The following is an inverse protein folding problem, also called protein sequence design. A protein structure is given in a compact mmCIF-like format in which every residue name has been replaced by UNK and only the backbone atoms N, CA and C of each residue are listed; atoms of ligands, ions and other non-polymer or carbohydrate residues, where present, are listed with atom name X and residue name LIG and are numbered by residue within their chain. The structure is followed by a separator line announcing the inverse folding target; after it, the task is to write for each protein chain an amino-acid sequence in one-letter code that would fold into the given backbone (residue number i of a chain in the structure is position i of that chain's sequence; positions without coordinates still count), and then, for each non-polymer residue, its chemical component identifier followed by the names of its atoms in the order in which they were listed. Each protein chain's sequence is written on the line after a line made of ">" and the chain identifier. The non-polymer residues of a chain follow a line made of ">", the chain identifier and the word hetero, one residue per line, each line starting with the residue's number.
data_IF_376351192739
#
_entry.id   IF_376351192739
#
_cell.length_a   1.000
_cell.length_b   1.000
_cell.length_c   1.000
_cell.angle_alpha   90.00
_cell.angle_beta   90.00
_cell.angle_gamma   90.00
#
_symmetry.space_group_name_H-M   'P 1'
#
loop_
_entity.id
_entity.type
_entity.pdbx_description
1 polymer ?
#
# COMPACT_ATOMS: atom_id res chain seq x y z
N UNK A 1 -17.00 20.90 -37.73
CA UNK A 1 -17.22 20.21 -36.49
C UNK A 1 -18.40 20.77 -35.72
N UNK A 2 -19.54 20.05 -35.34
CA UNK A 2 -20.54 20.43 -34.53
C UNK A 2 -20.18 20.67 -32.79
N UNK A 3 -20.14 21.72 -32.15
CA UNK A 3 -20.32 21.44 -30.84
C UNK A 3 -20.87 20.53 -29.94
N UNK A 4 -21.76 19.45 -30.74
CA UNK A 4 -21.86 18.49 -30.40
C UNK A 4 -21.41 17.05 -30.38
N UNK A 5 -20.73 17.15 -31.54
CA UNK A 5 -19.56 16.01 -31.77
C UNK A 5 -18.60 15.94 -30.13
N UNK A 6 -18.11 17.59 -30.04
CA UNK A 6 -16.70 17.50 -29.05
C UNK A 6 -17.49 17.19 -27.71
N UNK A 7 -18.83 17.36 -27.43
CA UNK A 7 -18.90 17.66 -25.83
C UNK A 7 -19.53 15.67 -25.69
N UNK A 8 -19.51 14.87 -27.19
CA UNK A 8 -19.79 13.49 -27.22
C UNK A 8 -18.72 12.83 -26.76
N UNK A 9 -17.86 13.47 -27.59
CA UNK A 9 -16.45 12.91 -27.42
C UNK A 9 -15.40 12.64 -25.92
N UNK A 10 -16.08 14.30 -25.22
CA UNK A 10 -15.56 14.59 -24.19
C UNK A 10 -16.00 13.64 -22.99
N UNK A 11 -17.44 13.23 -23.58
CA UNK A 11 -17.82 12.42 -22.68
C UNK A 11 -17.43 11.03 -21.94
N UNK A 12 -17.28 10.29 -23.72
CA UNK A 12 -16.39 9.12 -23.88
C UNK A 12 -15.27 8.85 -22.80
N UNK A 13 -14.36 10.03 -23.32
CA UNK A 13 -12.99 10.17 -22.85
C UNK A 13 -13.25 9.96 -21.28
N UNK A 14 -14.43 10.95 -20.35
CA UNK A 14 -14.94 11.16 -19.29
C UNK A 14 -15.14 9.45 -18.52
N UNK A 15 -16.04 8.91 -19.37
CA UNK A 15 -16.27 7.51 -19.03
C UNK A 15 -15.49 6.22 -18.97
N UNK A 16 -14.44 6.50 -20.00
CA UNK A 16 -13.42 5.68 -20.04
C UNK A 16 -12.33 5.94 -19.13
N UNK A 17 -12.07 7.05 -18.86
CA UNK A 17 -11.08 7.82 -17.73
C UNK A 17 -11.78 6.61 -15.83
N UNK A 18 -13.05 7.10 -15.86
CA UNK A 18 -14.00 6.52 -14.66
C UNK A 18 -13.85 4.93 -14.92
N UNK A 19 -14.01 4.49 -16.00
CA UNK A 19 -13.87 3.09 -15.57
C UNK A 19 -12.35 3.20 -15.05
N UNK A 20 -11.44 3.26 -16.01
CA UNK A 20 -9.86 3.16 -15.67
C UNK A 20 -9.85 3.13 -14.34
N UNK A 21 -10.84 3.96 -13.75
CA UNK A 21 -10.08 4.49 -12.41
C UNK A 21 -11.26 3.04 -11.55
N UNK A 22 -12.16 3.57 -11.59
CA UNK A 22 -13.43 2.08 -10.91
C UNK A 22 -11.78 0.28 -11.51
N UNK A 23 -11.78 -0.12 -12.30
CA UNK A 23 -10.84 -0.90 -12.66
C UNK A 23 -9.74 -0.98 -11.57
N UNK A 24 -8.98 0.04 -11.12
CA UNK A 24 -7.59 0.20 -10.78
C UNK A 24 -7.96 -0.06 -9.01
N UNK A 25 -9.04 0.66 -8.57
CA UNK A 25 -9.68 0.49 -7.20
C UNK A 25 -10.30 -1.25 -7.11
N UNK A 26 -10.64 -1.72 -8.02
CA UNK A 26 -10.85 -2.92 -8.23
C UNK A 26 -9.69 -4.00 -8.09
N UNK A 27 -8.66 -3.51 -9.17
CA UNK A 27 -7.50 -4.03 -8.67
C UNK A 27 -6.58 -4.06 -7.17
N UNK A 28 -6.65 -3.09 -6.87
CA UNK A 28 -6.02 -2.62 -5.75
C UNK A 28 -6.98 -3.00 -4.22
N UNK A 29 -8.13 -3.54 -4.40
CA UNK A 29 -8.96 -4.06 -3.60
C UNK A 29 -8.63 -5.70 -3.89
N UNK A 30 -8.27 -6.32 -4.92
CA UNK A 30 -7.33 -7.40 -4.99
C UNK A 30 -6.42 -7.81 -4.38
N UNK A 31 -5.37 -6.32 -4.05
CA UNK A 31 -3.81 -6.78 -3.51
C UNK A 31 -4.21 -6.12 -2.02
N UNK A 32 -5.56 -5.79 -1.78
CA UNK A 32 -5.59 -6.13 -0.13
C UNK A 32 -5.15 -6.90 0.67
N UNK A 33 -4.84 -7.61 0.71
CA UNK A 33 -3.94 -8.87 0.94
C UNK A 33 -2.83 -9.00 0.99
N UNK A 34 -2.17 -8.50 0.02
CA UNK A 34 -0.38 -7.76 0.39
C UNK A 34 -0.43 -6.71 2.03
N UNK A 35 -1.49 -5.68 1.87
CA UNK A 35 -1.24 -4.61 2.96
C UNK A 35 -1.42 -5.19 4.58
N UNK A 36 -2.47 -6.46 4.26
CA UNK A 36 -2.37 -7.15 5.57
C UNK A 36 -1.45 -7.94 6.03
N UNK A 37 -0.49 -8.77 5.02
CA UNK A 37 0.71 -9.55 5.10
C UNK A 37 1.80 -8.87 5.89
N UNK A 38 1.91 -7.59 4.96
CA UNK A 38 2.79 -6.65 5.27
C UNK A 38 2.58 -6.01 6.83
N UNK A 39 1.45 -5.63 6.77
CA UNK A 39 1.17 -4.91 8.81
C UNK A 39 1.39 -6.02 9.24
N UNK A 40 0.85 -7.49 9.21
CA UNK A 40 1.41 -8.16 9.89
C UNK A 40 3.32 -8.61 10.22
N UNK A 41 3.87 -8.68 9.23
CA UNK A 41 5.13 -8.66 8.94
C UNK A 41 5.64 -7.42 9.92
N UNK A 42 5.31 -6.10 9.66
CA UNK A 42 5.92 -5.66 10.75
C UNK A 42 5.65 -5.38 12.50
N UNK A 43 4.56 -6.15 12.55
CA UNK A 43 3.95 -6.52 13.88
C UNK A 43 5.16 -7.63 14.57
N UNK A 44 5.17 -8.62 14.04
CA UNK A 44 5.69 -9.81 14.16
C UNK A 44 7.98 -9.83 14.23
N UNK A 45 8.49 -8.61 13.35
CA UNK A 45 8.99 -8.17 13.39
C UNK A 45 9.61 -6.88 14.83
N UNK A 46 8.74 -6.41 14.97
CA UNK A 46 8.79 -5.90 16.08
C UNK A 46 8.97 -6.72 17.54
N UNK A 47 7.78 -7.51 17.59
CA UNK A 47 7.60 -8.48 19.10
C UNK A 47 9.20 -9.22 18.83
N UNK A 48 9.68 -9.81 17.93
CA UNK A 48 10.49 -10.19 17.78
C UNK A 48 12.09 -9.58 17.88
N UNK A 49 12.08 -8.20 17.51
CA UNK A 49 12.85 -7.56 17.95
C UNK A 49 13.18 -6.95 19.28
N UNK A 50 11.86 -7.17 20.15
CA UNK A 50 11.79 -6.77 21.78
C UNK A 50 11.89 -8.06 22.37
N UNK A 51 11.37 -8.94 21.68
CA UNK A 51 11.96 -10.63 22.78
C UNK A 51 12.95 -10.89 22.78
N UNK A 52 13.87 -11.29 21.69
CA UNK A 52 14.67 -12.03 20.84
C UNK A 52 16.32 -10.65 20.70
N UNK A 53 15.90 -9.45 21.00
CA UNK A 53 17.09 -8.86 21.13
C UNK A 53 17.75 -8.71 19.70
N UNK A 54 17.12 -9.58 18.60
CA UNK A 54 17.98 -9.36 17.44
C UNK A 54 17.46 -8.73 16.47
N UNK A 55 18.84 -7.94 15.66
CA UNK A 55 18.70 -7.18 14.63
C UNK A 55 18.32 -7.86 13.53
N UNK A 56 18.03 -8.93 13.60
CA UNK A 56 17.82 -9.77 12.26
C UNK A 56 16.27 -9.94 12.12
N UNK A 57 15.69 -9.73 13.17
CA UNK A 57 14.61 -9.61 13.05
C UNK A 57 13.38 -8.93 11.85
N UNK A 58 13.81 -7.80 11.71
CA UNK A 58 13.86 -6.62 10.58
C UNK A 58 14.02 -7.21 9.27
N UNK A 59 15.17 -7.23 8.75
CA UNK A 59 15.77 -8.27 7.36
C UNK A 59 15.00 -9.03 7.27
N UNK A 60 15.02 -10.17 8.05
CA UNK A 60 14.70 -12.07 7.98
C UNK A 60 13.07 -11.54 7.53
N UNK A 61 12.04 -11.08 8.58
CA UNK A 61 10.92 -10.97 7.95
C UNK A 61 10.33 -10.07 7.05
N UNK A 62 11.15 -9.41 6.39
CA UNK A 62 10.63 -8.13 5.37
C UNK A 62 10.99 -9.12 4.25
N UNK A 63 12.25 -9.82 4.01
CA UNK A 63 12.40 -10.69 3.04
C UNK A 63 11.56 -12.04 2.80
N UNK A 64 11.22 -12.78 3.93
CA UNK A 64 10.17 -13.38 3.79
C UNK A 64 8.69 -13.08 3.38
N UNK A 65 8.24 -11.67 3.89
CA UNK A 65 7.13 -11.12 3.15
C UNK A 65 7.02 -10.50 1.82
N UNK A 66 8.52 -10.39 1.45
CA UNK A 66 8.71 -9.95 -0.15
C UNK A 66 8.30 -11.05 -0.84
N UNK A 67 9.13 -12.06 -0.37
CA UNK A 67 9.30 -14.08 -1.36
C UNK A 67 7.89 -14.13 -1.29
N UNK A 68 7.15 -14.15 0.00
CA UNK A 68 5.20 -14.72 -0.15
C UNK A 68 5.02 -13.93 -1.29
N UNK A 69 5.12 -12.24 -0.74
CA UNK A 69 4.24 -11.30 -2.01
C UNK A 69 4.93 -11.66 -3.23
N UNK A 70 6.07 -11.83 -3.77
CA UNK A 70 5.87 -12.31 -5.25
C UNK A 70 5.76 -13.53 -5.71
N UNK A 71 5.61 -15.06 -4.76
CA UNK A 71 5.36 -16.53 -5.34
C UNK A 71 3.63 -15.95 -5.51
N UNK A 72 3.08 -15.17 -4.75
CA UNK A 72 1.69 -15.41 -4.96
C UNK A 72 1.46 -14.17 -6.01
N UNK A 73 1.85 -13.30 -6.23
CA UNK A 73 1.80 -12.26 -7.28
C UNK A 73 1.99 -12.91 -8.64
N UNK A 74 3.36 -13.70 -8.95
CA UNK A 74 3.44 -14.72 -10.07
C UNK A 74 2.00 -15.46 -10.78
N UNK A 75 1.20 -16.40 -9.64
CA UNK A 75 0.03 -17.14 -9.67
C UNK A 75 -0.60 -16.04 -10.42
N UNK A 76 -0.61 -14.67 -9.65
CA UNK A 76 -2.18 -13.88 -9.77
C UNK A 76 -1.91 -13.21 -11.37
N UNK A 77 -0.63 -13.08 -12.18
CA UNK A 77 -0.74 -12.63 -13.03
C UNK A 77 -0.74 -13.53 -14.41
N UNK A 78 -1.19 -14.83 -14.35
CA UNK A 78 -1.38 -15.80 -15.10
C UNK A 78 -3.31 -15.26 -15.65
N UNK A 79 -3.30 -14.28 -16.73
CA UNK A 79 -4.72 -14.31 -17.32
C UNK A 79 -5.16 -12.91 -17.94
N UNK A 80 -4.41 -11.81 -17.17
CA UNK A 80 -5.16 -10.85 -17.53
C UNK A 80 -3.84 -9.67 -17.57
N UNK A 81 -3.20 -8.51 -19.01
CA UNK A 81 -2.48 -7.75 -19.15
C UNK A 81 -2.70 -6.85 -18.17
N UNK A 82 -1.58 -6.26 -17.49
CA UNK A 82 -1.66 -4.70 -16.56
C UNK A 82 -1.70 -3.33 -17.67
N UNK A 83 -3.21 -3.26 -17.05
CA UNK A 83 -3.65 -1.67 -17.52
C UNK A 83 -2.71 -0.85 -17.34
N UNK A 84 -2.89 0.89 -17.97
CA UNK A 84 -2.36 1.73 -17.85
C UNK A 84 -2.48 2.16 -16.36
N UNK A 85 -3.90 2.21 -15.94
CA UNK A 85 -3.77 2.85 -14.36
C UNK A 85 -3.03 1.90 -13.53
N UNK A 86 -3.10 0.72 -14.11
CA UNK A 86 -2.99 -0.90 -13.04
C UNK A 86 -1.12 -0.92 -12.93
N UNK A 87 -0.34 -0.29 -13.84
CA UNK A 87 0.75 0.06 -13.75
C UNK A 87 1.33 1.40 -12.80
N UNK A 88 0.44 2.38 -13.20
CA UNK A 88 0.68 3.67 -12.65
C UNK A 88 -0.18 4.05 -10.92
N UNK A 89 -0.43 3.31 -10.85
CA UNK A 89 -0.71 2.80 -9.22
C UNK A 89 0.40 1.60 -8.98
N UNK A 90 0.62 0.97 -9.64
CA UNK A 90 1.59 -0.12 -8.94
C UNK A 90 3.38 0.49 -8.94
N UNK A 91 3.71 1.49 -9.84
CA UNK A 91 4.94 2.08 -10.08
C UNK A 91 5.85 2.65 -8.59
N UNK A 92 4.82 3.20 -7.81
CA UNK A 92 4.94 3.75 -6.59
C UNK A 92 5.21 2.72 -5.46
N UNK A 93 4.32 1.20 -5.76
CA UNK A 93 4.71 0.90 -4.94
C UNK A 93 6.14 0.14 -4.88
N UNK A 94 6.80 -0.32 -6.29
CA UNK A 94 7.50 -0.96 -6.58
C UNK A 94 9.18 0.10 -6.26
N UNK A 95 8.60 1.20 -6.60
CA UNK A 95 10.11 2.09 -6.43
C UNK A 95 10.18 2.86 -4.44
N UNK A 96 8.86 2.03 -3.69
CA UNK A 96 9.23 2.67 -2.76
C UNK A 96 9.64 1.28 -2.43
N UNK A 97 8.83 -0.07 -2.38
CA UNK A 97 9.54 -1.00 -1.73
C UNK A 97 11.14 -1.36 -1.93
N UNK A 98 11.91 -0.95 -3.07
CA UNK A 98 13.36 -0.77 -3.77
C UNK A 98 14.15 -0.12 -3.03
N UNK A 99 13.52 1.31 -2.60
CA UNK A 99 14.44 1.99 -1.88
C UNK A 99 13.89 2.13 -0.52
N UNK A 100 13.28 1.11 0.62
CA UNK A 100 12.95 0.95 1.75
C UNK A 100 13.85 -0.09 1.94
N UNK A 101 14.12 -1.29 1.26
CA UNK A 101 14.94 -2.48 1.28
C UNK A 101 16.97 -1.67 1.16
N UNK A 102 16.63 -1.06 0.09
CA UNK A 102 17.87 -0.18 -0.10
C UNK A 102 18.83 0.82 1.34
N UNK A 103 17.81 1.74 1.50
CA UNK A 103 17.77 2.86 2.53
C UNK A 103 18.36 1.98 4.04
N UNK A 104 17.18 1.08 4.48
CA UNK A 104 17.41 0.42 5.53
C UNK A 104 18.83 -1.07 5.94
N UNK A 105 19.25 -1.26 4.79
CA UNK A 105 19.86 -2.13 4.68
C UNK A 105 21.42 -1.44 4.74
N UNK A 106 21.36 -0.45 4.22
CA UNK A 106 22.34 0.60 4.40
C UNK A 106 22.68 1.04 5.87
N UNK A 107 21.53 1.38 6.30
CA UNK A 107 21.84 2.07 7.96
C UNK A 107 21.94 1.04 8.38
N UNK A 108 21.74 -0.46 8.37
CA UNK A 108 21.49 -1.10 9.17
C UNK A 108 23.03 -2.00 9.44
N UNK A 109 24.10 -1.85 8.12
CA UNK A 109 25.49 -1.90 7.80
C UNK A 109 26.66 -0.62 8.48
N UNK A 110 25.70 0.63 7.99
CA UNK A 110 26.71 1.63 9.13
C UNK A 110 26.05 1.97 10.22
N UNK A 111 25.97 1.30 10.72
CA UNK A 111 25.14 1.23 12.43
C UNK A 111 24.56 2.38 12.55
N UNK A 112 23.85 3.12 11.86
CA UNK A 112 23.15 4.00 11.97
C UNK A 112 21.69 3.99 12.08
N UNK A 113 21.33 2.79 12.35
CA UNK A 113 19.96 2.41 12.37
C UNK A 113 19.45 2.84 14.03
N UNK A 114 18.69 3.96 13.78
CA UNK A 114 17.92 4.57 14.55
C UNK A 114 16.71 4.38 14.28
N UNK A 115 15.86 3.76 15.83
CA UNK A 115 14.26 3.92 15.58
C UNK A 115 13.94 5.30 14.85
N UNK A 116 13.97 6.41 15.50
CA UNK A 116 13.12 7.41 14.74
C UNK A 116 13.40 7.68 13.55
N UNK A 117 15.11 7.42 13.02
CA UNK A 117 15.31 7.41 11.38
C UNK A 117 14.45 6.56 10.75
N UNK A 118 14.19 5.10 10.96
CA UNK A 118 13.56 4.31 10.09
C UNK A 118 12.50 4.34 10.15
N UNK A 119 11.72 4.77 11.48
CA UNK A 119 9.84 4.92 11.49
C UNK A 119 9.77 5.97 10.45
N UNK A 120 10.94 6.98 10.71
CA UNK A 120 10.23 8.13 9.61
C UNK A 120 10.40 8.32 8.54
N UNK A 121 11.48 7.41 7.99
CA UNK A 121 11.59 7.00 6.25
C UNK A 121 10.49 6.13 6.00
N UNK A 122 10.46 4.76 6.60
CA UNK A 122 8.77 3.94 6.33
C UNK A 122 7.64 4.91 6.30
N UNK A 123 7.30 5.98 7.32
CA UNK A 123 6.42 6.72 7.24
C UNK A 123 6.15 7.83 6.37
N UNK A 124 7.12 8.46 5.62
CA UNK A 124 6.79 9.20 4.74
C UNK A 124 7.16 8.34 3.28
N UNK A 125 7.60 7.17 3.43
CA UNK A 125 7.42 6.33 2.04
C UNK A 125 6.21 5.79 1.77
N UNK A 126 5.60 5.14 2.86
CA UNK A 126 4.40 4.70 3.02
C UNK A 126 3.11 5.29 2.52
N UNK A 127 3.19 6.34 3.63
CA UNK A 127 2.33 7.99 3.49
C UNK A 127 2.39 8.54 1.96
N UNK A 128 3.56 8.55 1.08
CA UNK A 128 3.45 8.80 -0.02
C UNK A 128 3.32 7.87 -1.26
N UNK A 129 3.18 6.96 -0.98
CA UNK A 129 2.69 5.68 -2.08
C UNK A 129 1.25 5.28 -2.03
N UNK A 130 0.95 5.71 -0.51
CA UNK A 130 -0.52 5.89 -0.27
C UNK A 130 -1.65 6.92 -0.65
N UNK A 131 -0.59 8.31 -1.02
CA UNK A 131 -1.15 9.35 -1.68
C UNK A 131 -0.91 9.35 -2.95
N UNK A 132 0.04 9.15 -3.44
CA UNK A 132 -0.16 9.32 -4.93
C UNK A 132 -1.63 8.01 -5.23
N UNK A 133 -1.41 6.83 -5.29
CA UNK A 133 -2.67 6.09 -5.06
C UNK A 133 -4.04 6.67 -5.07
N UNK A 134 -4.05 7.29 -3.74
CA UNK A 134 -4.97 8.00 -3.69
C UNK A 134 -5.49 9.36 -4.65
N UNK A 135 -4.70 9.93 -5.14
CA UNK A 135 -4.80 11.43 -5.83
C UNK A 135 -4.69 10.32 -6.79
N UNK A 136 -4.36 9.17 -7.73
CA UNK A 136 -4.68 8.65 -8.91
C UNK A 136 -6.32 7.84 -8.99
N UNK A 137 -6.65 7.20 -7.59
CA UNK A 137 -7.90 6.51 -7.93
C UNK A 137 -9.09 7.61 -7.58
N UNK A 138 -8.60 8.40 -7.16
CA UNK A 138 -9.30 9.23 -6.40
C UNK A 138 -10.42 8.72 -4.98
N UNK A 139 -9.68 8.07 -4.22
CA UNK A 139 -9.75 6.97 -3.35
C UNK A 139 -9.10 7.67 -1.92
N UNK A 140 -11.09 8.20 -1.28
CA UNK A 140 -10.20 9.18 -0.31
C UNK A 140 -10.12 8.13 1.06
N UNK A 141 -10.15 6.97 1.18
CA UNK A 141 -9.92 5.98 2.26
C UNK A 141 -8.65 5.72 1.95
N UNK A 142 -7.81 5.65 0.93
CA UNK A 142 -6.56 5.74 0.50
C UNK A 142 -5.58 7.10 1.34
N UNK A 143 -6.05 7.89 0.92
CA UNK A 143 -5.72 9.11 1.60
C UNK A 143 -5.59 9.31 3.04
N UNK A 144 -7.02 8.87 3.43
CA UNK A 144 -6.78 8.74 4.92
C UNK A 144 -5.05 7.71 5.76
N UNK A 145 -5.09 6.70 4.86
CA UNK A 145 -4.09 5.63 5.36
C UNK A 145 -2.85 6.44 4.81
N UNK A 146 -2.79 7.52 3.97
CA UNK A 146 -1.63 8.20 3.57
C UNK A 146 -1.37 9.09 4.80
N UNK A 147 -2.77 10.10 5.23
CA UNK A 147 -2.38 11.06 6.53
C UNK A 147 -1.78 9.86 7.84
N UNK A 148 -2.50 9.02 7.83
CA UNK A 148 -2.54 7.96 8.73
C UNK A 148 -0.63 7.62 8.68
N UNK A 149 0.28 7.57 7.73
CA UNK A 149 1.44 6.97 7.62
C UNK A 149 2.16 8.19 7.69
N UNK A 150 2.04 9.51 7.74
CA UNK A 150 2.70 10.92 6.79
C UNK A 150 2.71 11.50 8.54
N UNK A 151 1.58 11.56 8.98
CA UNK A 151 1.78 11.73 10.55
C UNK A 151 2.71 10.94 11.51
N UNK A 152 2.31 9.44 11.11
CA UNK A 152 3.61 8.65 12.31
C UNK A 152 4.89 9.06 11.63
N UNK A 153 5.13 9.05 10.36
CA UNK A 153 6.77 9.98 10.43
C UNK A 153 6.55 11.24 10.75
N UNK A 154 5.96 12.33 10.69
CA UNK A 154 6.09 13.36 12.04
C UNK A 154 6.13 12.97 13.15
N UNK A 155 5.49 12.24 13.58
CA UNK A 155 5.77 11.70 14.84
C UNK A 155 7.03 10.98 15.61
N UNK A 156 7.66 10.34 14.46
CA UNK A 156 9.04 9.72 14.60
C UNK A 156 10.05 11.29 14.76
N UNK A 157 10.24 12.10 13.85
CA UNK A 157 10.60 13.32 14.13
C UNK A 157 11.03 13.38 15.24
N UNK A 158 10.13 13.96 15.98
CA UNK A 158 9.68 14.72 17.34
C UNK A 158 9.12 14.07 18.54
N UNK A 159 9.03 12.87 18.71
CA UNK A 159 8.30 12.29 19.28
C UNK A 159 9.51 11.49 20.20
N UNK A 160 9.15 11.14 21.81
CA UNK A 160 10.15 10.08 22.25
C UNK A 160 9.47 8.59 21.72
N UNK A 161 10.65 7.76 21.76
CA UNK A 161 10.87 6.41 21.00
C UNK A 161 9.59 5.78 21.18
N UNK A 162 9.34 5.89 22.65
CA UNK A 162 7.59 5.15 23.08
C UNK A 162 6.51 5.75 21.95
N UNK A 163 6.96 6.87 22.19
CA UNK A 163 5.58 7.49 21.19
C UNK A 163 5.91 7.24 19.76
N UNK A 164 6.83 7.23 19.33
CA UNK A 164 7.41 6.71 17.99
C UNK A 164 6.71 5.08 16.97
N UNK A 165 7.12 4.40 18.18
CA UNK A 165 6.99 2.93 18.45
C UNK A 165 5.71 2.99 18.59
N UNK A 166 4.96 3.41 19.57
CA UNK A 166 2.92 3.46 19.20
C UNK A 166 2.77 4.24 18.18
N UNK A 167 3.33 5.08 17.99
CA UNK A 167 2.64 5.62 16.09
C UNK A 167 3.04 4.79 15.42
N UNK A 168 3.85 4.74 15.20
CA UNK A 168 4.15 3.01 13.80
C UNK A 168 3.16 2.28 14.23
N UNK A 169 3.13 1.40 15.23
CA UNK A 169 2.26 0.29 14.97
C UNK A 169 0.87 0.79 14.83
N UNK A 170 0.46 1.59 15.32
CA UNK A 170 -0.85 2.14 15.56
C UNK A 170 -1.08 2.63 13.76
N UNK A 171 -0.22 3.61 12.93
CA UNK A 171 -0.19 3.23 11.66
C UNK A 171 -0.41 2.11 10.76
N UNK A 172 0.67 1.12 11.51
CA UNK A 172 0.48 -0.22 10.63
C UNK A 172 -0.41 -0.84 10.60
N UNK A 173 -1.47 -0.74 12.02
CA UNK A 173 -3.03 -1.41 12.28
C UNK A 173 -3.83 -0.56 11.26
N UNK A 174 -3.76 0.53 11.41
CA UNK A 174 -4.89 1.21 10.44
C UNK A 174 -4.66 1.81 9.06
N UNK A 175 -2.86 1.86 8.60
CA UNK A 175 -2.99 1.98 7.27
C UNK A 175 -2.50 1.14 6.79
N UNK A 176 -2.16 -0.21 7.07
CA UNK A 176 -2.06 -1.98 6.37
C UNK A 176 -3.16 -2.52 6.53
N UNK A 177 -3.38 -2.96 8.28
CA UNK A 177 -4.14 -4.27 8.57
C UNK A 177 -5.50 -3.90 7.96
N UNK A 178 -6.43 -2.81 8.75
CA UNK A 178 -7.40 -2.46 8.69
C UNK A 178 -7.70 -2.08 6.63
N UNK A 179 -6.62 -1.43 6.42
CA UNK A 179 -7.43 -0.86 5.34
C UNK A 179 -6.89 -2.02 4.02
N UNK A 180 -6.28 -2.89 4.37
CA UNK A 180 -5.94 -3.97 3.77
C UNK A 180 -7.34 -5.21 3.87
N UNK A 181 -8.18 -4.95 5.15
CA UNK A 181 -9.26 -6.42 5.33
C UNK A 181 -10.48 -4.92 4.53
N UNK A 182 -10.40 -3.88 4.51
CA UNK A 182 -11.26 -2.53 4.44
C UNK A 182 -11.44 -3.08 2.30
N UNK A 183 -10.31 -3.24 2.08
CA UNK A 183 -10.02 -3.27 0.28
C UNK A 183 -10.32 -4.65 -0.04
N UNK A 184 -9.92 -5.87 0.37
CA UNK A 184 -10.39 -6.59 0.12
C UNK A 184 -12.31 -7.18 0.70
N UNK A 185 -12.80 -7.00 1.71
CA UNK A 185 -13.87 -6.68 1.66
C UNK A 185 -15.14 -5.92 0.69
N UNK A 186 -14.30 -4.70 0.47
CA UNK A 186 -15.05 -4.51 -0.81
C UNK A 186 -15.13 -4.74 -2.17
N UNK A 187 -14.15 -5.67 -2.38
CA UNK A 187 -13.88 -6.15 -3.61
C UNK A 187 -14.63 -7.74 -3.73
N UNK A 188 -14.47 -8.13 -2.30
CA UNK A 188 -15.73 -9.49 -2.23
C UNK A 188 -16.88 -8.93 -2.40
N UNK A 189 -17.23 -7.97 -2.30
CA UNK A 189 -18.84 -7.51 -2.29
C UNK A 189 -19.17 -6.91 -3.13
N UNK A 190 -18.68 -6.63 -4.42
CA UNK A 190 -18.44 -6.08 -5.40
C UNK A 190 -18.17 -7.02 -6.45
N UNK A 191 -17.70 -8.16 -6.35
CA UNK A 191 -17.79 -10.08 -6.61
C UNK A 191 -19.10 -10.36 -6.82
N UNK A 192 -20.32 -10.47 -5.61
CA UNK A 192 -20.87 -10.72 -5.34
C UNK A 192 -22.47 -9.63 -6.03
N UNK A 193 -22.11 -8.90 -6.08
CA UNK A 193 -23.32 -8.10 -6.73
C UNK A 193 -23.17 -8.18 -8.18
N UNK A 194 -22.28 -8.51 -8.94
CA UNK A 194 -21.65 -8.59 -9.99
C UNK A 194 -22.50 -10.13 -10.52
N UNK A 195 -22.15 -10.91 -9.83
CA UNK A 195 -23.14 -12.39 -9.62
C UNK A 195 -24.33 -12.18 -9.93
N UNK A 196 -24.85 -11.85 -8.68
CA UNK A 196 -26.32 -11.34 -8.69
C UNK A 196 -27.12 -10.91 -10.31
N UNK A 197 -26.44 -9.54 -10.68
CA UNK A 197 -26.88 -9.46 -11.98
C UNK A 197 -26.98 -9.95 -12.96
N UNK A 198 -25.84 -10.73 -13.29
CA UNK A 198 -25.97 -12.09 -14.29
C UNK A 198 -26.69 -13.21 -14.59
N UNK A 199 -27.79 -13.34 -13.49
CA UNK A 199 -28.54 -14.02 -13.27
C UNK A 199 -30.33 -13.68 -12.70
N UNK A 200 -30.26 -12.04 -13.28
CA UNK A 200 -31.52 -11.66 -13.33
C UNK A 200 -31.90 -10.86 -14.59
#
# INVERSE_FOLDING_TARGET
>A
MSAETDKMELTERLKLIESMIAEGRRSTGRWGWTFVLWGVAYYVAEAWAIWGRSWLAWPVTMVAAFVISSLVASRMKHGRPATTLGRAVGAPWIAMGISIMTVLIALAVSGRYDPHVYIAIIGAMLGTAHLTSAIILKWKMQFACALVWLAAGVVACFGSQAVAGIGFLAATFLGQIVFGIYAMVLEARRGRQGEKTEYA
#
